data_IF_361654110008
#
_entry.id   IF_361654110008
#
_cell.length_a   1.000
_cell.length_b   1.000
_cell.length_c   1.000
_cell.angle_alpha   90.00
_cell.angle_beta   90.00
_cell.angle_gamma   90.00
#
_symmetry.space_group_name_H-M   'P 1'
#
loop_
_entity.id
_entity.type
_entity.pdbx_description
1 polymer ?
#
# COMPACT_ATOMS: atom_id res chain seq x y z
N UNK A 1 -27.29 27.43 58.56
CA UNK A 1 -27.82 26.13 58.18
C UNK A 1 -27.76 26.17 56.36
N UNK A 2 -26.44 25.12 56.50
CA UNK A 2 -26.63 24.47 55.05
C UNK A 2 -27.91 23.37 54.59
N UNK A 3 -28.16 24.14 53.53
CA UNK A 3 -29.25 23.11 52.80
C UNK A 3 -28.97 21.83 53.16
N UNK A 4 -29.50 20.77 52.92
CA UNK A 4 -29.60 19.02 52.70
C UNK A 4 -29.45 19.34 50.90
N UNK A 5 -28.21 18.62 50.95
CA UNK A 5 -27.78 18.33 49.26
C UNK A 5 -28.33 17.18 48.65
N UNK A 6 -29.52 17.24 47.95
CA UNK A 6 -30.30 16.19 47.24
C UNK A 6 -30.90 16.54 45.92
N UNK A 7 -31.09 15.58 45.03
CA UNK A 7 -31.37 15.85 43.61
C UNK A 7 -32.23 16.86 42.84
N UNK A 8 -33.02 17.01 44.13
CA UNK A 8 -33.85 18.01 43.70
C UNK A 8 -33.65 19.77 44.04
N UNK A 9 -32.60 19.71 44.93
CA UNK A 9 -31.88 21.28 45.69
C UNK A 9 -30.43 21.35 44.83
N UNK A 10 -29.91 20.57 44.43
CA UNK A 10 -28.79 20.55 43.73
C UNK A 10 -28.28 19.11 42.92
N UNK A 11 -28.97 19.75 41.72
CA UNK A 11 -28.85 18.78 40.55
C UNK A 11 -27.91 18.62 39.82
N UNK A 12 -27.28 17.70 39.38
CA UNK A 12 -25.39 17.17 38.66
C UNK A 12 -26.02 16.97 37.71
N UNK A 13 -25.74 17.40 36.45
CA UNK A 13 -25.75 16.49 35.11
C UNK A 13 -24.28 16.90 34.22
N UNK A 14 -23.92 15.02 33.92
CA UNK A 14 -22.65 14.33 33.25
C UNK A 14 -23.22 14.43 31.84
N UNK A 15 -22.76 15.05 30.97
CA UNK A 15 -22.69 14.67 29.72
C UNK A 15 -21.83 13.90 28.90
N UNK A 16 -21.76 13.06 28.09
CA UNK A 16 -21.16 12.39 27.60
C UNK A 16 -20.05 12.89 27.05
N UNK A 17 -18.72 12.58 27.02
CA UNK A 17 -17.49 13.19 26.34
C UNK A 17 -17.31 12.55 24.85
N UNK A 18 -17.17 13.86 23.98
CA UNK A 18 -16.45 13.16 22.44
C UNK A 18 -15.76 12.75 22.86
N UNK A 19 -15.11 11.20 21.65
CA UNK A 19 -13.55 11.19 21.70
C UNK A 19 -12.97 11.87 20.45
N UNK A 20 -11.34 11.57 20.28
CA UNK A 20 -11.43 12.27 19.27
C UNK A 20 -10.71 10.61 18.50
N UNK A 21 -10.81 10.62 16.97
CA UNK A 21 -10.76 9.67 16.16
C UNK A 21 -9.72 10.23 14.84
N UNK A 22 -9.07 9.25 14.34
CA UNK A 22 -8.52 8.97 12.93
C UNK A 22 -7.80 8.23 12.40
N UNK A 23 -7.90 7.61 11.47
CA UNK A 23 -7.26 6.36 10.75
C UNK A 23 -5.97 6.62 9.75
N UNK A 24 -5.24 5.50 10.26
CA UNK A 24 -3.95 5.76 8.69
C UNK A 24 -3.54 4.22 8.60
N UNK A 25 -3.40 3.61 7.31
CA UNK A 25 -2.66 2.51 6.96
C UNK A 25 -2.45 2.15 5.82
N UNK A 26 -1.87 1.90 5.28
CA UNK A 26 -1.20 1.54 3.66
C UNK A 26 -2.04 0.60 2.72
N UNK A 27 -2.06 1.58 1.57
CA UNK A 27 -2.90 0.70 0.77
C UNK A 27 -3.21 -1.07 0.62
N UNK A 28 -4.09 -1.53 1.21
CA UNK A 28 -4.71 -2.75 1.17
C UNK A 28 -5.64 -3.48 0.36
N UNK A 29 -6.12 -2.90 -0.69
CA UNK A 29 -7.54 -2.89 -1.29
C UNK A 29 -8.97 -3.35 -0.92
N UNK A 30 -8.66 -2.78 0.20
CA UNK A 30 -10.32 -2.37 1.12
C UNK A 30 -10.09 -1.22 1.53
N UNK A 31 -11.63 -0.88 2.45
CA UNK A 31 -11.85 0.29 3.55
C UNK A 31 -11.43 -0.51 5.13
N UNK A 32 -11.75 -1.91 5.67
CA UNK A 32 -11.33 -2.17 6.75
C UNK A 32 -10.28 -1.06 7.51
N UNK A 33 -10.95 -0.88 8.35
CA UNK A 33 -9.80 -0.05 9.74
C UNK A 33 -9.69 -0.83 10.85
N UNK A 34 -10.04 -2.55 11.02
CA UNK A 34 -9.13 -2.78 11.82
C UNK A 34 -7.85 -2.93 12.61
N UNK A 35 -7.52 -2.17 13.58
CA UNK A 35 -6.52 -1.86 14.25
C UNK A 35 -5.56 -0.74 13.38
N UNK A 36 -6.48 -0.13 12.62
CA UNK A 36 -6.20 1.27 11.98
C UNK A 36 -6.19 2.49 12.31
N UNK A 37 -7.08 2.55 13.62
CA UNK A 37 -8.00 3.43 14.00
C UNK A 37 -6.90 4.36 15.26
N UNK A 38 -7.03 5.83 15.23
CA UNK A 38 -6.94 6.06 16.93
C UNK A 38 -7.49 6.52 17.50
N UNK A 39 -8.07 5.90 18.54
CA UNK A 39 -9.18 6.53 19.40
C UNK A 39 -8.49 7.26 20.68
N UNK A 40 -8.55 8.08 21.27
CA UNK A 40 -8.33 8.76 22.18
C UNK A 40 -9.31 9.44 23.06
N UNK A 41 -10.05 9.15 24.18
CA UNK A 41 -10.88 9.56 25.06
C UNK A 41 -10.58 10.89 25.70
N UNK A 42 -9.36 11.42 25.63
CA UNK A 42 -9.09 12.81 26.64
C UNK A 42 -9.38 12.84 27.94
N UNK A 43 -9.46 11.81 28.50
CA UNK A 43 -10.08 11.46 30.11
C UNK A 43 -8.78 10.64 31.09
N UNK A 44 -7.94 11.27 31.70
CA UNK A 44 -7.15 10.38 32.27
C UNK A 44 -6.26 9.77 31.33
N UNK A 45 -6.21 8.36 32.23
CA UNK A 45 -5.68 7.01 31.28
C UNK A 45 -6.72 6.23 30.73
N UNK A 46 -7.98 6.69 30.69
CA UNK A 46 -9.04 5.84 30.08
C UNK A 46 -8.83 5.07 29.02
N UNK A 47 -8.82 4.22 28.51
CA UNK A 47 -9.33 4.00 26.56
C UNK A 47 -10.43 3.38 26.43
N UNK A 48 -10.64 3.16 25.14
CA UNK A 48 -11.62 2.36 24.81
C UNK A 48 -11.49 1.21 23.56
N UNK A 49 -11.89 0.42 23.30
CA UNK A 49 -12.31 -0.50 22.19
C UNK A 49 -13.13 -0.25 21.04
N UNK A 50 -12.76 -0.44 19.68
CA UNK A 50 -13.64 -0.39 18.96
C UNK A 50 -14.05 -1.81 17.87
N UNK A 51 -15.16 -1.80 16.96
CA UNK A 51 -15.55 -3.09 16.53
C UNK A 51 -16.14 -2.21 14.88
N UNK A 52 -15.95 -3.11 13.97
CA UNK A 52 -16.39 -2.59 12.56
C UNK A 52 -16.25 -1.18 12.05
N UNK A 53 -14.89 -0.93 12.31
CA UNK A 53 -14.51 0.29 11.44
C UNK A 53 -14.35 0.60 10.43
N UNK A 54 -14.65 1.14 9.69
CA UNK A 54 -14.20 1.25 8.28
C UNK A 54 -13.77 3.22 7.06
N UNK A 55 -13.18 3.20 6.29
CA UNK A 55 -12.94 4.37 5.87
C UNK A 55 -14.18 4.70 4.70
N UNK A 56 -14.49 5.49 4.46
CA UNK A 56 -15.53 6.26 3.55
C UNK A 56 -14.96 5.77 1.58
N UNK A 57 -13.52 5.78 1.75
CA UNK A 57 -13.10 5.31 0.21
C UNK A 57 -12.07 4.42 0.68
N UNK A 58 -11.58 3.70 -0.58
CA UNK A 58 -10.43 2.86 0.19
C UNK A 58 -9.05 3.46 -0.73
N UNK A 59 -9.28 3.95 -2.03
CA UNK A 59 -8.22 4.44 -2.78
C UNK A 59 -7.29 5.77 -2.34
N UNK A 60 -5.96 5.90 -2.64
CA UNK A 60 -5.31 6.79 -2.00
C UNK A 60 -5.52 8.04 -2.53
N UNK A 61 -6.14 7.86 -4.01
CA UNK A 61 -5.97 9.49 -4.31
C UNK A 61 -7.85 9.96 -4.03
N UNK A 62 -8.54 9.36 -3.70
CA UNK A 62 -9.66 10.30 -2.90
C UNK A 62 -8.76 10.99 -2.26
N UNK A 63 -9.62 12.64 -1.88
CA UNK A 63 -9.20 13.59 -0.87
C UNK A 63 -10.56 13.57 0.38
N UNK A 64 -10.08 13.98 1.23
CA UNK A 64 -10.99 13.94 2.51
C UNK A 64 -11.70 12.69 3.10
N UNK A 65 -10.94 11.16 2.92
CA UNK A 65 -11.63 10.73 4.02
C UNK A 65 -11.62 10.52 5.20
N UNK A 66 -12.57 9.86 5.37
CA UNK A 66 -12.91 9.73 7.11
C UNK A 66 -13.43 8.38 7.57
N UNK A 67 -13.27 8.07 8.47
CA UNK A 67 -14.17 6.79 9.31
C UNK A 67 -15.47 7.06 9.06
N UNK A 68 -15.92 5.76 8.08
CA UNK A 68 -17.62 6.42 7.64
C UNK A 68 -18.20 5.32 8.56
N UNK A 69 -17.92 4.12 9.21
CA UNK A 69 -18.43 3.48 10.24
C UNK A 69 -17.39 2.77 11.30
N UNK A 70 -17.93 3.26 12.75
CA UNK A 70 -16.94 2.27 14.00
C UNK A 70 -18.08 2.29 14.94
N UNK A 71 -17.66 1.09 16.04
CA UNK A 71 -18.61 1.15 16.98
C UNK A 71 -17.59 1.23 18.65
N UNK A 72 -17.73 1.95 19.01
CA UNK A 72 -17.41 2.07 20.66
C UNK A 72 -17.68 0.93 21.34
N UNK A 73 -16.66 0.74 21.80
CA UNK A 73 -16.52 -1.14 23.12
C UNK A 73 -15.61 -0.36 24.10
N UNK A 74 -16.51 -0.91 25.53
CA UNK A 74 -15.72 -0.62 26.69
C UNK A 74 -13.79 -0.69 26.44
N UNK A 75 -13.19 -0.68 27.24
CA UNK A 75 -12.02 -0.95 27.64
C UNK A 75 -11.95 -2.08 28.38
N UNK A 76 -10.71 -2.99 27.36
CA UNK A 76 -10.52 -4.33 27.69
C UNK A 76 -8.87 -4.58 28.20
N UNK A 77 -8.70 -3.71 28.42
CA UNK A 77 -6.97 -3.35 29.07
C UNK A 77 -6.88 -3.07 30.54
N UNK A 78 -8.17 -3.05 30.93
CA UNK A 78 -8.32 -2.76 32.23
C UNK A 78 -8.32 -1.04 33.11
N UNK A 79 -8.85 0.03 31.68
CA UNK A 79 -7.78 1.23 31.95
C UNK A 79 -9.62 1.69 32.98
N UNK A 80 -10.53 1.01 32.77
CA UNK A 80 -11.64 1.54 33.30
C UNK A 80 -12.73 2.16 32.56
N UNK A 81 -12.28 2.91 30.94
CA UNK A 81 -13.29 3.54 29.94
C UNK A 81 -14.60 2.55 29.55
N UNK A 82 -15.80 3.02 30.13
CA UNK A 82 -17.12 2.49 29.70
C UNK A 82 -17.39 3.81 28.90
N UNK A 83 -17.71 2.86 27.67
CA UNK A 83 -18.73 3.41 26.49
C UNK A 83 -20.23 4.30 26.32
N UNK A 84 -20.77 3.70 27.87
CA UNK A 84 -21.75 4.69 28.33
C UNK A 84 -21.34 6.37 28.88
N UNK A 85 -19.83 6.56 28.98
CA UNK A 85 -19.25 7.94 29.36
C UNK A 85 -19.04 8.49 27.54
N UNK A 86 -18.89 7.97 27.16
CA UNK A 86 -18.57 8.79 25.74
C UNK A 86 -19.55 8.67 24.59
N UNK A 87 -19.48 9.46 23.48
CA UNK A 87 -19.80 9.57 22.35
C UNK A 87 -18.80 9.93 21.11
N UNK A 88 -19.65 9.22 19.82
CA UNK A 88 -18.73 9.47 18.78
C UNK A 88 -18.41 11.27 18.40
N UNK A 89 -17.72 11.17 17.85
CA UNK A 89 -17.90 12.74 16.77
C UNK A 89 -18.31 12.95 15.62
N UNK A 90 -19.24 14.19 14.78
CA UNK A 90 -19.04 13.42 13.51
C UNK A 90 -18.74 13.14 12.44
N UNK A 91 -18.96 11.69 12.15
CA UNK A 91 -18.49 10.93 11.09
C UNK A 91 -17.90 11.54 9.65
N UNK A 92 -16.96 12.72 9.69
CA UNK A 92 -16.95 13.64 8.38
C UNK A 92 -15.04 13.44 8.00
N UNK A 93 -14.69 14.50 7.06
CA UNK A 93 -13.20 14.65 7.00
C UNK A 93 -12.80 15.52 8.04
N UNK A 94 -13.04 16.39 8.91
CA UNK A 94 -12.84 17.20 9.59
C UNK A 94 -12.55 16.69 11.59
N UNK A 95 -13.64 15.65 11.33
CA UNK A 95 -13.93 15.14 13.19
C UNK A 95 -12.84 13.87 13.12
N UNK A 96 -13.22 12.83 12.28
CA UNK A 96 -12.30 11.69 12.24
C UNK A 96 -11.95 11.03 10.86
N UNK A 97 -10.98 12.18 10.67
CA UNK A 97 -10.33 11.94 9.43
C UNK A 97 -9.23 10.40 9.41
N UNK A 98 -9.09 10.06 7.27
CA UNK A 98 -8.65 8.85 7.47
C UNK A 98 -7.35 9.17 6.12
N UNK A 99 -6.26 8.95 6.51
CA UNK A 99 -5.38 8.81 5.42
C UNK A 99 -4.67 6.85 4.78
N UNK A 100 -4.61 6.70 3.64
CA UNK A 100 -4.24 5.54 3.09
C UNK A 100 -3.02 6.05 2.14
N UNK A 101 -2.31 5.61 2.65
CA UNK A 101 -0.98 5.93 1.74
C UNK A 101 -0.44 4.71 0.86
N UNK A 102 0.53 5.23 -0.35
CA UNK A 102 0.16 3.79 -1.55
C UNK A 102 1.34 2.88 -1.35
N UNK A 103 0.93 2.10 -1.20
CA UNK A 103 1.71 0.68 -1.15
C UNK A 103 2.35 -0.10 -2.12
N UNK A 104 3.87 0.22 -1.52
CA UNK A 104 5.35 -0.53 -2.55
C UNK A 104 5.54 -1.31 -2.81
N UNK A 105 5.31 -1.21 -4.57
CA UNK A 105 5.21 -2.72 -5.16
C UNK A 105 6.67 -3.35 -5.05
N UNK A 106 6.85 -4.59 -5.68
CA UNK A 106 7.59 -5.10 -6.02
C UNK A 106 8.04 -5.38 -7.26
N UNK A 107 9.44 -5.59 -7.87
CA UNK A 107 9.87 -5.23 -9.14
C UNK A 107 10.87 -6.04 -9.18
N UNK A 108 11.09 -6.70 -10.32
CA UNK A 108 11.94 -7.93 -10.78
C UNK A 108 12.14 -7.56 -12.03
N UNK A 109 13.00 -7.61 -13.13
CA UNK A 109 13.06 -7.78 -14.73
C UNK A 109 14.08 -8.95 -15.31
N UNK A 110 13.93 -10.07 -15.83
CA UNK A 110 14.14 -10.68 -16.37
C UNK A 110 14.10 -10.83 -18.35
N UNK A 111 15.61 -10.99 -19.06
CA UNK A 111 15.55 -11.27 -20.10
C UNK A 111 16.54 -11.61 -20.79
N UNK A 112 16.51 -11.94 -21.87
CA UNK A 112 18.06 -12.74 -22.43
C UNK A 112 18.58 -11.27 -23.34
N UNK A 113 19.70 -11.18 -23.46
CA UNK A 113 20.38 -10.01 -24.15
C UNK A 113 19.82 -10.04 -25.64
N UNK A 114 19.53 -8.88 -25.52
CA UNK A 114 19.16 -8.07 -27.27
C UNK A 114 19.98 -7.12 -27.86
N UNK A 115 21.13 -6.49 -26.64
CA UNK A 115 21.81 -5.37 -26.96
C UNK A 115 20.91 -3.87 -26.70
N UNK A 116 19.56 -4.10 -26.12
CA UNK A 116 18.85 -2.83 -25.59
C UNK A 116 19.03 -2.75 -24.14
N UNK A 117 19.03 -1.82 -23.74
CA UNK A 117 18.33 -1.20 -22.09
C UNK A 117 16.78 -1.23 -22.09
N UNK A 118 16.02 -0.95 -23.15
CA UNK A 118 14.94 -1.44 -22.70
C UNK A 118 14.20 -2.05 -22.27
N UNK A 119 13.48 -2.06 -21.46
CA UNK A 119 12.93 -3.33 -20.79
C UNK A 119 11.27 -3.62 -21.10
N UNK A 120 10.34 -4.37 -21.98
CA UNK A 120 9.22 -4.11 -22.43
C UNK A 120 8.52 -5.84 -22.10
N UNK A 121 7.20 -5.48 -22.02
CA UNK A 121 6.14 -6.76 -22.58
C UNK A 121 6.87 -8.14 -21.32
N UNK A 122 6.99 -8.85 -20.98
CA UNK A 122 6.83 -9.88 -19.84
C UNK A 122 8.13 -9.74 -19.58
N UNK A 123 9.19 -8.90 -19.56
CA UNK A 123 10.35 -8.57 -19.05
C UNK A 123 10.66 -8.32 -17.62
N UNK A 124 9.29 -7.49 -17.25
CA UNK A 124 9.05 -7.12 -16.06
C UNK A 124 8.34 -7.45 -15.37
N UNK A 125 7.76 -8.18 -14.57
CA UNK A 125 7.18 -8.62 -12.95
C UNK A 125 7.11 -7.43 -11.65
N UNK A 126 5.87 -6.64 -11.94
CA UNK A 126 5.08 -6.21 -10.61
C UNK A 126 4.35 -7.17 -9.96
N UNK A 127 4.58 -6.91 -9.12
CA UNK A 127 3.69 -7.66 -7.77
C UNK A 127 3.87 -6.39 -6.81
N UNK A 128 1.97 -6.30 -6.90
CA UNK A 128 1.63 -5.14 -5.99
C UNK A 128 1.09 -5.86 -4.74
N UNK A 129 0.90 -6.92 -4.35
CA UNK A 129 1.01 -8.08 -2.76
C UNK A 129 -0.66 -7.45 -2.37
N UNK A 130 -1.14 -7.28 -3.26
CA UNK A 130 -3.11 -6.57 -2.84
C UNK A 130 -4.01 -7.65 -3.68
N UNK A 131 -4.84 -8.75 -2.97
CA UNK A 131 -5.38 -9.29 -3.58
C UNK A 131 -5.12 -10.48 -5.29
N UNK A 132 -6.19 -9.90 -6.30
CA UNK A 132 -5.56 -9.99 -7.38
C UNK A 132 -4.90 -8.75 -8.57
N UNK A 133 -5.22 -7.61 -7.97
CA UNK A 133 -4.79 -7.04 -8.50
C UNK A 133 -3.08 -6.56 -9.40
N UNK A 134 -3.57 -6.37 -10.42
CA UNK A 134 -2.21 -6.08 -11.36
C UNK A 134 -1.88 -4.88 -11.48
N UNK A 135 -0.37 -4.24 -12.30
CA UNK A 135 -0.71 -2.96 -13.02
C UNK A 135 0.05 -3.27 -14.59
N UNK A 136 0.20 -2.17 -15.06
CA UNK A 136 0.73 -1.86 -16.33
C UNK A 136 1.98 -1.12 -15.93
N UNK A 137 3.00 -1.10 -16.71
CA UNK A 137 4.18 0.02 -16.83
C UNK A 137 4.25 0.56 -18.12
N UNK A 138 4.92 1.55 -18.53
CA UNK A 138 5.65 1.93 -19.33
C UNK A 138 7.18 2.91 -19.04
N UNK A 139 7.83 3.05 -20.03
CA UNK A 139 9.07 3.39 -20.15
C UNK A 139 10.16 2.41 -19.36
N UNK A 140 9.95 1.38 -19.32
CA UNK A 140 10.97 0.73 -18.58
C UNK A 140 12.50 0.35 -19.48
N UNK A 141 13.55 0.94 -18.33
CA UNK A 141 14.66 0.54 -18.77
C UNK A 141 15.77 -0.27 -17.52
N UNK A 142 16.75 -1.01 -18.41
CA UNK A 142 17.84 -1.50 -17.24
C UNK A 142 19.20 -0.62 -17.10
N UNK A 143 19.69 -0.43 -15.88
CA UNK A 143 20.79 0.63 -15.63
C UNK A 143 22.28 -0.17 -16.63
N UNK A 144 22.08 -1.75 -17.26
CA UNK A 144 23.23 -1.72 -18.00
C UNK A 144 22.32 -2.76 -19.19
N UNK A 145 23.20 -3.09 -20.22
CA UNK A 145 22.63 -3.74 -21.22
C UNK A 145 23.83 -5.54 -21.53
N UNK A 146 24.73 -5.15 -20.41
CA UNK A 146 25.37 -6.45 -20.70
C UNK A 146 25.40 -7.38 -19.73
N UNK A 147 25.58 -8.81 -20.07
CA UNK A 147 25.43 -9.74 -19.12
C UNK A 147 26.92 -9.94 -18.13
N UNK A 148 27.96 -9.14 -18.44
CA UNK A 148 28.99 -9.08 -17.22
C UNK A 148 28.68 -8.14 -16.49
N UNK A 149 27.89 -6.91 -16.70
CA UNK A 149 28.04 -5.97 -15.43
C UNK A 149 27.01 -6.75 -14.33
N UNK A 150 27.34 -6.97 -13.28
CA UNK A 150 26.83 -7.23 -11.71
C UNK A 150 25.47 -6.40 -11.37
N UNK A 151 24.80 -6.58 -10.66
CA UNK A 151 24.07 -5.20 -9.76
C UNK A 151 23.43 -4.50 -10.61
N UNK A 152 22.65 -5.46 -11.78
CA UNK A 152 21.85 -4.18 -12.60
C UNK A 152 20.09 -4.10 -11.69
N UNK A 153 19.54 -3.28 -12.11
CA UNK A 153 18.33 -2.72 -11.82
C UNK A 153 17.34 -1.98 -12.78
N UNK A 154 16.44 -1.73 -12.77
CA UNK A 154 15.61 -0.73 -12.98
C UNK A 154 16.37 0.34 -13.00
N UNK A 155 16.29 1.03 -14.05
CA UNK A 155 16.81 2.46 -14.00
C UNK A 155 15.67 3.10 -13.91
N UNK A 156 14.61 2.93 -15.00
CA UNK A 156 13.58 4.06 -14.82
C UNK A 156 12.20 3.07 -15.29
N UNK A 157 10.92 3.57 -14.81
CA UNK A 157 10.13 2.89 -15.10
C UNK A 157 8.69 3.46 -14.80
N UNK A 158 7.35 3.50 -15.38
CA UNK A 158 6.38 4.69 -15.09
C UNK A 158 5.41 3.36 -14.89
N UNK A 159 4.63 3.28 -13.62
CA UNK A 159 3.35 2.10 -13.18
C UNK A 159 2.23 3.01 -14.08
N UNK A 160 1.20 1.98 -14.68
CA UNK A 160 -0.06 2.28 -15.41
C UNK A 160 -0.80 1.91 -14.47
N UNK A 161 -2.38 1.75 -15.24
CA UNK A 161 -3.17 1.22 -14.49
C UNK A 161 -3.09 -0.36 -15.32
N UNK A 162 -4.17 -1.09 -14.28
CA UNK A 162 -4.45 -2.38 -14.95
C UNK A 162 -4.91 -2.38 -16.66
N UNK A 163 -4.54 -3.35 -16.85
CA UNK A 163 -5.62 -3.55 -18.67
C UNK A 163 -6.19 -4.57 -18.89
N UNK A 164 -6.01 -5.69 -17.61
CA UNK A 164 -6.41 -7.28 -17.57
C UNK A 164 -7.95 -7.33 -16.76
N UNK A 165 -8.58 -6.11 -16.55
CA UNK A 165 -9.44 -6.39 -15.84
C UNK A 165 -9.83 -6.64 -14.17
N UNK A 166 -8.31 -6.49 -13.61
CA UNK A 166 -7.84 -6.64 -12.17
C UNK A 166 -8.02 -5.53 -11.36
N UNK A 167 -8.25 -4.71 -12.14
CA UNK A 167 -8.82 -3.09 -11.07
C UNK A 167 -7.72 -2.82 -10.69
N UNK A 168 -6.51 -2.99 -10.48
CA UNK A 168 -5.47 -1.61 -9.92
C UNK A 168 -5.08 -0.89 -10.94
N UNK A 169 -5.03 0.33 -9.76
CA UNK A 169 -4.75 1.61 -10.02
C UNK A 169 -3.53 1.80 -10.02
N UNK A 170 -2.67 2.76 -10.54
CA UNK A 170 -1.69 3.26 -10.33
C UNK A 170 -1.58 4.27 -9.58
N UNK A 171 -2.43 4.83 -9.21
CA UNK A 171 -2.45 6.22 -8.06
C UNK A 171 -2.50 5.26 -6.03
N UNK A 172 -2.51 3.57 -6.36
CA UNK A 172 -2.59 3.17 -5.48
C UNK A 172 -1.44 2.84 -4.79
N UNK A 173 -0.24 2.81 -5.94
CA UNK A 173 1.20 2.34 -5.38
C UNK A 173 1.90 3.23 -5.89
N UNK A 174 3.12 2.91 -5.57
CA UNK A 174 4.40 3.61 -5.26
C UNK A 174 5.73 2.87 -6.01
N UNK A 175 6.55 3.60 -6.36
CA UNK A 175 7.38 2.61 -6.69
C UNK A 175 8.85 2.14 -5.74
N UNK A 176 9.23 1.02 -5.67
CA UNK A 176 10.62 1.15 -4.81
C UNK A 176 11.75 1.81 -4.64
N UNK A 177 12.75 2.05 -4.13
CA UNK A 177 13.80 2.31 -4.25
C UNK A 177 14.72 1.69 -5.85
N UNK A 178 15.15 2.20 -6.89
CA UNK A 178 15.17 1.62 -8.36
C UNK A 178 16.83 1.62 -8.12
N UNK A 179 16.95 0.28 -7.43
CA UNK A 179 18.27 0.18 -6.99
C UNK A 179 18.33 -1.96 -7.24
N UNK A 180 19.61 -2.19 -7.18
CA UNK A 180 19.82 -3.30 -7.56
C UNK A 180 19.08 -4.27 -6.12
N UNK A 181 19.08 -4.06 -5.30
CA UNK A 181 18.54 -4.89 -4.26
C UNK A 181 17.07 -4.80 -4.36
N UNK A 182 15.75 -3.46 -4.44
CA UNK A 182 14.50 -3.77 -4.97
C UNK A 182 13.94 -3.67 -5.90
N UNK A 183 14.95 -3.57 -7.36
CA UNK A 183 14.43 -3.87 -8.41
C UNK A 183 15.56 -4.03 -9.56
N UNK A 184 15.85 -5.71 -9.24
CA UNK A 184 17.14 -6.28 -10.05
C UNK A 184 16.51 -6.52 -11.25
N UNK A 185 17.39 -6.38 -12.06
CA UNK A 185 17.37 -6.77 -13.51
C UNK A 185 18.24 -7.87 -14.08
N UNK A 186 17.74 -9.04 -14.17
CA UNK A 186 19.03 -10.34 -14.77
C UNK A 186 18.91 -10.61 -16.44
N UNK A 187 20.07 -10.46 -16.92
CA UNK A 187 20.35 -10.60 -18.41
C UNK A 187 20.87 -12.19 -18.55
N UNK A 188 20.49 -12.77 -19.19
CA UNK A 188 20.90 -14.16 -19.91
C UNK A 188 22.05 -13.68 -21.18
N UNK A 189 22.67 -14.47 -20.88
CA UNK A 189 23.42 -14.92 -21.95
C UNK A 189 22.00 -15.70 -24.01
N UNK A 190 22.45 -14.74 -24.75
CA UNK A 190 22.00 -14.97 -26.04
C UNK A 190 22.69 -16.25 -26.36
N UNK A 191 22.10 -17.31 -26.91
CA UNK A 191 22.53 -18.25 -28.06
C UNK A 191 22.70 -17.62 -29.38
N UNK A 192 23.97 -18.27 -29.99
CA UNK A 192 24.57 -17.93 -31.72
C UNK A 192 23.89 -19.14 -31.88
N UNK A 193 23.44 -19.57 -33.50
CA UNK A 193 23.39 -20.36 -34.59
C UNK A 193 24.28 -20.40 -35.96
N UNK A 194 25.35 -21.14 -35.43
CA UNK A 194 26.35 -21.53 -36.28
C UNK A 194 25.94 -22.32 -37.60
N UNK A 195 26.15 -21.69 -38.91
CA UNK A 195 25.87 -23.12 -39.70
C UNK A 195 26.82 -22.35 -41.00
N UNK A 196 27.35 -23.57 -41.38
CA UNK A 196 29.10 -23.22 -42.58
C UNK A 196 28.44 -24.71 -43.55
N UNK A 197 29.02 -23.91 -44.72
CA UNK A 197 28.59 -25.03 -45.96
C UNK A 197 30.07 -24.88 -46.79
N UNK A 198 30.68 -26.06 -47.42
CA UNK A 198 31.87 -25.49 -48.51
C UNK A 198 31.62 -26.59 -49.45
N UNK A 199 32.22 -25.82 -50.78
CA UNK A 199 32.49 -27.32 -51.70
C UNK A 199 33.50 -27.97 -50.97
N UNK A 200 34.08 -29.60 -51.60
CA UNK A 200 35.25 -30.26 -50.97
C UNK A 200 36.22 -29.81 -52.12
N UNK A 201 37.18 -29.62 -51.19
CA UNK A 201 38.58 -29.09 -51.67
C UNK A 201 39.98 -29.86 -51.12
N UNK A 202 39.60 -31.10 -50.31
CA UNK A 202 40.25 -31.86 -49.96
C UNK A 202 40.68 -31.32 -48.42
N UNK A 203 40.12 -30.47 -47.94
CA UNK A 203 40.36 -30.05 -46.34
C UNK A 203 39.10 -30.21 -45.54
N UNK A 204 39.26 -29.65 -44.15
CA UNK A 204 38.26 -29.71 -42.96
C UNK A 204 37.60 -28.30 -42.44
N UNK A 205 38.60 -27.38 -43.06
CA UNK A 205 38.56 -25.81 -42.66
C UNK A 205 37.51 -25.34 -43.57
N UNK A 206 36.80 -24.20 -42.62
CA UNK A 206 36.35 -23.14 -43.15
C UNK A 206 36.89 -22.29 -43.25
N UNK A 207 37.16 -21.54 -44.61
CA UNK A 207 37.55 -20.27 -44.47
C UNK A 207 36.64 -19.44 -45.21
#
# INVERSE_FOLDING_TARGET
HLPVLDSSKAPVTISQKTVSLSGSKTYDGGVDLTGAVSLLTGVGSETLSYSGASASAKDVTVSNKYIDAITLVDATDGSGGLVTNYQLPSLDALNAPVTITAKTVGLLANRIYDGSLNLSGADVTITTGVGSETLSYSGASASAKDVSVSHKYINGLTLGDATDGSGGLAGNYQLPSLDAVNAPVSIGTREVSLSGSKTYDGGVNLT
#
